data_IF_143384178419
#
_entry.id   IF_143384178419
#
_cell.length_a   1.000
_cell.length_b   1.000
_cell.length_c   1.000
_cell.angle_alpha   90.00
_cell.angle_beta   90.00
_cell.angle_gamma   90.00
#
_symmetry.space_group_name_H-M   'P 1'
#
loop_
_entity.id
_entity.type
_entity.pdbx_description
1 polymer ?
#
# COMPACT_ATOMS: atom_id res chain seq x y z
N UNK A 1 -5.48 -37.29 3.79
CA UNK A 1 -6.44 -35.91 4.11
C UNK A 1 -5.47 -34.95 5.21
N UNK A 2 -5.07 -36.08 6.24
CA UNK A 2 -4.37 -35.54 7.37
C UNK A 2 -3.43 -34.37 7.69
N UNK A 3 -1.97 -34.99 6.24
CA UNK A 3 -1.04 -33.52 6.15
C UNK A 3 -1.57 -32.38 5.63
N UNK A 4 -2.24 -32.58 4.76
CA UNK A 4 -3.32 -31.10 4.14
C UNK A 4 -3.82 -30.00 5.08
N UNK A 5 -4.30 -30.71 6.19
CA UNK A 5 -5.27 -29.87 7.22
C UNK A 5 -4.00 -29.79 8.09
N UNK A 6 -2.92 -30.17 8.55
CA UNK A 6 -1.70 -29.66 9.35
C UNK A 6 -0.61 -28.79 9.00
N UNK A 7 -0.60 -28.90 7.55
CA UNK A 7 -0.01 -27.79 6.56
C UNK A 7 -0.58 -26.76 6.62
N UNK A 8 -2.51 -26.48 6.31
CA UNK A 8 -3.14 -25.37 6.50
C UNK A 8 -3.15 -24.86 7.95
N UNK A 9 -3.23 -25.53 9.01
CA UNK A 9 -2.87 -24.87 10.06
C UNK A 9 -1.16 -24.16 11.08
N UNK A 10 -0.21 -25.10 10.27
CA UNK A 10 0.83 -24.34 10.23
C UNK A 10 1.06 -22.79 9.58
N UNK A 11 0.71 -22.94 8.45
CA UNK A 11 0.42 -21.54 7.61
C UNK A 11 -0.47 -20.81 8.20
N UNK A 12 -1.92 -20.67 8.74
CA UNK A 12 -2.67 -19.99 9.40
C UNK A 12 -1.74 -19.72 10.51
N UNK A 13 -0.37 -20.07 11.20
CA UNK A 13 -0.27 -19.75 12.44
C UNK A 13 1.02 -19.00 12.16
N UNK A 14 1.28 -19.26 11.20
CA UNK A 14 2.62 -18.04 10.67
C UNK A 14 2.10 -17.12 10.19
N UNK A 15 0.97 -16.71 9.36
CA UNK A 15 0.07 -15.95 8.83
C UNK A 15 0.05 -14.66 10.16
N UNK A 16 -0.57 -15.43 11.56
CA UNK A 16 -1.19 -14.75 12.53
C UNK A 16 -0.01 -14.34 13.30
N UNK A 17 1.32 -14.93 13.44
CA UNK A 17 2.18 -14.76 14.32
C UNK A 17 3.31 -13.44 13.39
N UNK A 18 2.73 -13.27 12.04
CA UNK A 18 3.56 -12.37 11.03
C UNK A 18 2.90 -11.37 10.76
N UNK A 19 1.23 -11.39 11.44
CA UNK A 19 0.17 -10.03 11.36
C UNK A 19 0.44 -9.48 12.58
N UNK A 20 0.85 -10.17 13.98
CA UNK A 20 1.12 -9.48 15.27
C UNK A 20 2.90 -8.96 15.17
N UNK A 21 3.41 -9.61 15.07
CA UNK A 21 4.77 -8.79 14.33
C UNK A 21 4.76 -7.57 13.67
N UNK A 22 4.26 -7.78 12.22
CA UNK A 22 4.12 -6.50 11.69
C UNK A 22 2.90 -4.89 12.20
N UNK A 23 2.41 -5.80 12.69
CA UNK A 23 1.47 -4.54 13.82
C UNK A 23 2.24 -4.00 14.96
N UNK A 24 2.99 -4.83 15.62
CA UNK A 24 4.25 -4.40 16.63
C UNK A 24 5.35 -3.82 16.06
N UNK A 25 5.79 -4.06 15.30
CA UNK A 25 6.70 -2.74 14.53
C UNK A 25 6.50 -1.30 13.92
N UNK A 26 4.81 -1.76 13.49
CA UNK A 26 4.08 -0.29 13.19
C UNK A 26 4.02 0.00 14.19
N UNK A 27 3.47 -0.06 15.52
CA UNK A 27 3.53 0.67 16.48
C UNK A 27 4.54 1.08 17.65
N UNK A 28 5.12 0.45 16.99
CA UNK A 28 6.62 0.51 17.77
C UNK A 28 7.41 2.26 16.74
N UNK A 29 7.37 2.07 15.50
CA UNK A 29 7.52 3.15 15.36
C UNK A 29 6.89 4.42 14.81
N UNK A 30 5.45 4.02 15.18
CA UNK A 30 4.57 5.51 15.59
C UNK A 30 5.45 6.21 17.40
N UNK A 31 5.83 5.36 18.11
CA UNK A 31 5.64 5.12 19.40
C UNK A 31 7.23 5.76 19.46
N UNK A 32 8.08 6.12 18.78
CA UNK A 32 9.45 7.04 19.08
C UNK A 32 9.70 7.97 18.41
N UNK A 33 8.98 8.73 17.89
CA UNK A 33 9.20 9.96 17.29
C UNK A 33 8.83 10.91 18.49
N UNK A 34 10.33 11.20 17.90
CA UNK A 34 10.69 13.01 19.57
C UNK A 34 10.49 13.87 18.39
N UNK A 35 9.33 14.78 18.94
CA UNK A 35 9.25 16.23 18.33
C UNK A 35 10.39 17.08 18.61
N UNK A 36 11.12 17.49 17.86
CA UNK A 36 12.35 18.09 17.98
C UNK A 36 11.80 19.86 17.03
N UNK A 37 11.63 21.24 18.09
CA UNK A 37 11.40 22.30 17.62
C UNK A 37 12.32 23.03 17.17
N UNK A 38 12.85 23.13 16.05
CA UNK A 38 13.39 23.66 15.14
C UNK A 38 12.89 25.55 14.75
N UNK A 39 13.43 26.21 15.89
CA UNK A 39 13.00 27.63 15.28
C UNK A 39 13.72 28.29 13.94
N UNK A 40 12.77 28.63 13.45
CA UNK A 40 13.65 29.25 12.04
C UNK A 40 13.12 28.44 10.80
N UNK A 41 13.02 26.81 11.07
CA UNK A 41 13.07 25.83 10.24
C UNK A 41 12.45 25.78 8.70
N UNK A 42 11.09 27.57 8.77
CA UNK A 42 10.37 27.50 7.57
C UNK A 42 10.75 28.26 6.28
N UNK A 43 11.69 28.24 6.24
CA UNK A 43 13.20 28.46 5.10
C UNK A 43 13.35 27.80 4.67
N UNK A 44 13.35 25.96 5.29
CA UNK A 44 13.87 24.82 4.60
C UNK A 44 12.40 24.35 4.39
N UNK A 45 11.85 24.07 5.25
CA UNK A 45 10.66 23.31 5.51
C UNK A 45 9.17 23.36 4.50
N UNK A 46 9.38 24.75 3.80
CA UNK A 46 8.81 25.17 2.84
C UNK A 46 8.42 24.35 1.50
N UNK A 47 9.92 24.55 0.78
CA UNK A 47 10.39 24.12 -0.15
C UNK A 47 10.38 22.11 -0.08
N UNK A 48 10.52 21.63 0.87
CA UNK A 48 10.62 20.39 1.09
C UNK A 48 9.05 19.81 1.25
N UNK A 49 8.23 21.03 2.14
CA UNK A 49 6.77 19.97 2.15
C UNK A 49 6.36 20.31 0.09
N UNK A 50 6.65 21.42 -0.75
CA UNK A 50 6.29 21.13 -1.92
C UNK A 50 7.08 19.95 -2.23
N UNK A 51 8.12 19.85 -2.37
CA UNK A 51 8.72 18.81 -3.32
C UNK A 51 7.82 17.27 -2.23
N UNK A 52 7.42 16.88 -1.25
CA UNK A 52 6.70 15.59 -0.77
C UNK A 52 5.18 15.89 -1.38
N UNK A 53 4.53 16.77 -1.47
CA UNK A 53 3.10 16.98 -2.02
C UNK A 53 2.91 16.80 -3.21
N UNK A 54 4.48 16.98 -4.34
CA UNK A 54 4.59 16.39 -5.89
C UNK A 54 5.02 15.22 -5.91
N UNK A 55 5.95 14.80 -4.70
CA UNK A 55 5.76 13.36 -5.15
C UNK A 55 5.02 12.73 -5.09
N UNK A 56 4.32 12.92 -3.78
CA UNK A 56 2.87 11.94 -3.22
C UNK A 56 1.73 12.42 -4.56
N UNK A 57 1.66 13.39 -5.40
CA UNK A 57 0.72 13.43 -6.43
C UNK A 57 1.16 12.99 -7.85
N UNK A 58 2.42 12.88 -8.00
CA UNK A 58 3.33 11.97 -8.93
C UNK A 58 2.85 10.09 -8.63
N UNK A 59 3.08 9.89 -7.02
CA UNK A 59 2.42 8.28 -6.70
C UNK A 59 1.39 8.08 -6.97
N UNK A 60 0.64 9.19 -6.80
CA UNK A 60 -1.19 8.33 -6.87
C UNK A 60 -1.45 8.96 -8.55
N UNK A 61 -0.64 9.77 -9.29
CA UNK A 61 -1.18 9.68 -11.08
C UNK A 61 -0.86 8.07 -11.51
N UNK A 62 0.73 8.22 -11.04
CA UNK A 62 1.47 6.52 -11.43
C UNK A 62 0.25 5.67 -11.59
N UNK A 63 -0.52 5.13 -9.95
CA UNK A 63 -1.20 4.67 -9.34
C UNK A 63 -2.65 4.51 -9.99
N UNK A 64 -3.25 5.87 -10.24
CA UNK A 64 -4.36 5.59 -11.78
C UNK A 64 -4.46 5.50 -13.04
N UNK A 65 -2.91 5.18 -13.56
CA UNK A 65 -2.52 5.10 -14.25
C UNK A 65 -2.27 3.37 -14.42
N UNK A 66 -1.80 2.45 -13.41
CA UNK A 66 -1.63 1.06 -13.50
C UNK A 66 -3.18 0.52 -13.56
N UNK A 67 -3.91 1.23 -12.91
CA UNK A 67 -5.35 0.93 -12.58
C UNK A 67 -5.98 1.11 -14.02
N UNK A 68 -6.13 1.75 -14.94
CA UNK A 68 -6.41 1.53 -16.43
C UNK A 68 -6.09 0.71 -16.90
N UNK A 69 -4.54 0.52 -17.22
CA UNK A 69 -4.10 -0.42 -17.58
C UNK A 69 -4.78 -1.97 -17.38
N UNK A 70 -4.80 -2.25 -16.45
CA UNK A 70 -5.23 -3.67 -15.49
C UNK A 70 -6.68 -3.62 -15.41
N UNK A 71 -7.55 -2.55 -15.45
CA UNK A 71 -8.99 -2.64 -15.94
C UNK A 71 -9.09 -2.82 -17.41
N UNK A 72 -8.38 -2.52 -18.24
CA UNK A 72 -8.33 -2.96 -19.94
C UNK A 72 -8.10 -4.55 -19.81
N UNK A 73 -7.25 -4.98 -19.51
CA UNK A 73 -6.41 -6.35 -19.14
C UNK A 73 -7.33 -6.88 -18.69
N UNK A 74 -8.32 -6.93 -17.35
CA UNK A 74 -9.35 -7.45 -17.15
C UNK A 74 -10.68 -7.81 -18.32
N UNK A 75 -11.10 -6.70 -18.50
CA UNK A 75 -12.17 -6.41 -19.63
C UNK A 75 -11.96 -7.49 -20.52
N UNK A 76 -10.21 -7.58 -21.13
CA UNK A 76 -10.50 -8.56 -21.95
C UNK A 76 -10.22 -9.92 -21.65
N UNK A 77 -9.50 -10.18 -20.60
CA UNK A 77 -9.70 -11.31 -20.09
C UNK A 77 -11.11 -12.30 -19.82
N UNK A 78 -11.89 -11.51 -19.19
CA UNK A 78 -13.17 -11.98 -18.95
C UNK A 78 -13.58 -12.19 -20.33
N UNK A 79 -13.74 -11.75 -21.32
CA UNK A 79 -14.68 -11.89 -22.33
C UNK A 79 -13.47 -13.75 -23.24
N UNK A 80 -12.39 -14.15 -22.31
CA UNK A 80 -11.26 -15.29 -22.90
C UNK A 80 -11.90 -16.05 -21.96
N UNK A 81 -12.25 -16.03 -20.52
CA UNK A 81 -12.28 -17.35 -19.92
C UNK A 81 -10.63 -17.51 -19.32
N UNK A 82 -9.70 -17.07 -19.76
CA UNK A 82 -8.68 -17.27 -18.96
C UNK A 82 -8.51 -16.51 -17.72
N UNK A 83 -8.42 -17.52 -16.94
CA UNK A 83 -8.60 -17.32 -15.05
C UNK A 83 -7.04 -16.72 -14.91
N UNK A 84 -6.15 -16.88 -15.43
CA UNK A 84 -4.97 -16.85 -15.61
C UNK A 84 -4.76 -15.18 -15.25
N UNK A 85 -4.47 -14.76 -16.82
CA UNK A 85 -4.65 -13.34 -17.36
C UNK A 85 -5.63 -12.57 -16.15
N UNK A 86 -6.73 -12.67 -15.83
CA UNK A 86 -8.13 -12.12 -14.93
C UNK A 86 -6.96 -11.94 -13.64
N UNK A 87 -6.24 -13.07 -12.58
CA UNK A 87 -6.20 -13.34 -11.62
C UNK A 87 -5.04 -11.87 -11.74
N UNK A 88 -3.72 -12.16 -12.95
CA UNK A 88 -3.12 -11.18 -12.32
C UNK A 88 -3.27 -9.37 -12.46
N UNK A 89 -4.76 -9.27 -13.87
CA UNK A 89 -5.18 -7.81 -13.54
C UNK A 89 -5.74 -7.67 -12.18
N UNK A 90 -6.62 -8.65 -11.72
CA UNK A 90 -7.14 -8.22 -10.11
C UNK A 90 -5.95 -7.66 -9.13
N UNK A 91 -4.84 -8.45 -8.92
CA UNK A 91 -3.63 -8.03 -8.50
C UNK A 91 -2.61 -6.75 -8.93
N UNK A 92 -3.14 -5.99 -10.20
CA UNK A 92 -2.56 -5.11 -10.70
C UNK A 92 -3.81 -4.11 -10.53
N UNK A 93 -5.32 -4.27 -10.18
CA UNK A 93 -6.25 -3.32 -10.07
C UNK A 93 -5.88 -3.24 -8.08
N UNK A 94 -5.69 -4.30 -7.20
CA UNK A 94 -5.74 -3.59 -5.65
C UNK A 94 -4.09 -3.11 -5.77
N UNK A 95 -3.46 -3.29 -6.43
CA UNK A 95 -1.84 -2.82 -6.27
C UNK A 95 -1.83 -1.21 -6.57
N UNK A 96 -2.88 -0.99 -7.79
CA UNK A 96 -3.03 0.58 -7.91
C UNK A 96 -3.50 1.34 -7.35
N UNK A 97 -5.11 0.46 -6.35
CA UNK A 97 -5.87 1.30 -5.76
C UNK A 97 -5.27 1.68 -4.39
N UNK A 98 -4.45 0.83 -4.18
CA UNK A 98 -3.19 1.31 -2.74
C UNK A 98 -3.05 2.56 -3.27
N UNK A 99 -2.26 2.49 -4.83
CA UNK A 99 -1.00 3.55 -4.62
C UNK A 99 -1.36 4.81 -5.50
N UNK A 100 -2.70 4.90 -5.60
CA UNK A 100 -4.10 6.16 -5.66
C UNK A 100 -4.41 6.68 -4.79
N UNK A 101 -4.79 5.99 -3.93
CA UNK A 101 -5.18 6.05 -2.31
C UNK A 101 -4.22 6.43 -1.44
N UNK A 102 -2.93 6.71 -1.65
CA UNK A 102 -2.18 6.85 -0.98
C UNK A 102 -1.99 7.63 -0.14
N UNK A 103 -2.74 9.18 -0.87
CA UNK A 103 -2.51 10.57 -0.28
C UNK A 103 -4.07 9.68 0.92
N UNK A 104 -5.01 10.06 0.63
CA UNK A 104 -6.12 9.47 1.61
C UNK A 104 -5.57 8.66 3.09
N UNK A 105 -4.89 7.47 2.56
CA UNK A 105 -4.11 7.36 4.03
C UNK A 105 -2.99 8.07 4.82
N UNK A 106 -2.27 8.57 3.83
CA UNK A 106 -1.20 9.55 4.28
C UNK A 106 -2.05 10.77 5.37
N UNK A 107 -3.29 11.48 4.51
CA UNK A 107 -4.28 11.90 5.35
C UNK A 107 -4.89 11.31 7.08
N UNK A 108 -5.61 10.19 6.94
CA UNK A 108 -5.31 9.30 7.70
C UNK A 108 -4.84 8.96 8.54
N UNK A 109 -3.86 9.13 8.47
CA UNK A 109 -2.34 8.40 9.66
C UNK A 109 -2.10 9.85 10.34
N UNK A 110 -2.59 11.41 9.77
CA UNK A 110 -1.69 12.60 10.34
C UNK A 110 -0.62 12.83 10.08
N UNK A 111 -0.37 12.63 9.14
CA UNK A 111 1.09 12.57 8.25
C UNK A 111 1.00 13.85 7.18
N UNK A 112 -0.13 14.61 7.18
CA UNK A 112 0.10 15.28 6.08
C UNK A 112 1.22 17.00 5.80
#
# INVERSE_FOLDING_TARGET
>A
MKKLTEKKNSIKKMIDKAGKVAAGAAFATVLWTTNVYASGADVVTAPLNNLKNLVIAIIGAVGVIILAKNVMEFAQSYQQQDSSSMNSAIKGIVAGLIMAGISTVLTFLGIS
#
